data_IF_320240016076
#
_entry.id   IF_320240016076
#
_cell.length_a   1.000
_cell.length_b   1.000
_cell.length_c   1.000
_cell.angle_alpha   90.00
_cell.angle_beta   90.00
_cell.angle_gamma   90.00
#
_symmetry.space_group_name_H-M   'P 1'
#
loop_
_entity.id
_entity.type
_entity.pdbx_description
1 polymer ?
#
# COMPACT_ATOMS: atom_id res chain seq x y z
N UNK A 1 -50.77 -59.85 13.76
CA UNK A 1 -49.05 -59.88 12.91
C UNK A 1 -49.08 -58.80 11.67
N UNK A 2 -48.89 -57.95 11.99
CA UNK A 2 -48.64 -56.96 11.36
C UNK A 2 -47.20 -56.43 11.29
N UNK A 3 -46.47 -56.45 10.30
CA UNK A 3 -44.77 -55.92 10.62
C UNK A 3 -44.78 -54.48 10.10
N UNK A 4 -44.81 -53.44 10.84
CA UNK A 4 -44.45 -52.20 10.56
C UNK A 4 -42.55 -52.09 9.37
N UNK A 5 -43.13 -51.54 8.32
CA UNK A 5 -41.71 -51.30 7.57
C UNK A 5 -41.20 -50.05 8.02
N UNK A 6 -40.16 -49.27 8.71
CA UNK A 6 -39.95 -48.29 9.07
C UNK A 6 -38.26 -48.12 8.59
N UNK A 7 -38.69 -47.17 7.21
CA UNK A 7 -37.72 -46.52 6.51
C UNK A 7 -38.37 -45.24 5.67
N UNK A 8 -38.33 -44.28 6.03
CA UNK A 8 -38.34 -42.97 6.23
C UNK A 8 -37.24 -42.51 6.37
N UNK A 9 -36.66 -41.70 5.21
CA UNK A 9 -35.18 -40.68 5.30
C UNK A 9 -35.59 -39.23 5.80
N UNK A 10 -35.26 -38.83 7.21
CA UNK A 10 -35.46 -37.42 7.64
C UNK A 10 -34.31 -36.94 6.43
N UNK A 11 -35.33 -35.40 6.36
CA UNK A 11 -33.65 -34.48 5.77
C UNK A 11 -33.12 -33.86 6.50
N UNK A 12 -31.93 -34.47 5.81
CA UNK A 12 -30.49 -33.26 6.73
C UNK A 12 -30.99 -31.61 7.10
N UNK A 13 -30.72 -31.56 8.21
CA UNK A 13 -31.38 -29.89 8.97
C UNK A 13 -30.04 -29.08 7.97
N UNK A 14 -30.43 -28.12 7.19
CA UNK A 14 -29.07 -27.37 6.86
C UNK A 14 -28.21 -26.57 8.19
N UNK A 15 -27.66 -26.88 8.63
CA UNK A 15 -26.86 -25.94 9.93
C UNK A 15 -26.57 -24.42 9.28
N UNK A 16 -27.33 -23.43 10.78
CA UNK A 16 -27.48 -22.54 10.20
C UNK A 16 -25.85 -21.79 9.82
N UNK A 17 -25.98 -21.25 8.62
CA UNK A 17 -25.10 -19.75 8.64
C UNK A 17 -24.64 -18.98 9.67
N UNK A 18 -23.84 -19.09 10.69
CA UNK A 18 -23.36 -18.10 11.63
C UNK A 18 -23.24 -16.93 11.17
N UNK A 19 -24.08 -15.74 10.85
CA UNK A 19 -24.10 -14.66 10.58
C UNK A 19 -23.22 -13.96 11.98
N UNK A 20 -22.24 -13.91 11.61
CA UNK A 20 -20.84 -13.01 12.53
C UNK A 20 -21.95 -11.28 13.00
N UNK A 21 -22.51 -11.26 13.78
CA UNK A 21 -22.86 -10.37 14.16
C UNK A 21 -21.91 -9.62 14.66
N UNK A 22 -21.46 -8.84 14.15
CA UNK A 22 -20.17 -7.52 14.71
C UNK A 22 -21.05 -6.48 15.20
N UNK A 23 -20.69 -6.90 16.81
CA UNK A 23 -21.73 -6.13 17.72
C UNK A 23 -20.86 -4.79 17.11
N UNK A 24 -21.60 -3.72 16.46
CA UNK A 24 -21.15 -2.44 16.68
C UNK A 24 -21.14 -1.46 18.32
N UNK A 25 -19.96 -1.76 18.93
CA UNK A 25 -19.87 -1.13 19.81
C UNK A 25 -19.75 0.55 19.80
N UNK A 26 -20.82 1.19 19.77
CA UNK A 26 -20.57 2.75 20.07
C UNK A 26 -19.19 3.01 20.73
N UNK A 27 -18.36 3.46 19.55
CA UNK A 27 -16.84 4.16 20.02
C UNK A 27 -16.89 5.13 20.93
N UNK A 28 -17.07 5.04 21.79
CA UNK A 28 -16.99 6.52 22.81
C UNK A 28 -15.76 7.09 22.32
N UNK A 29 -15.92 8.55 22.40
CA UNK A 29 -14.80 9.62 21.73
C UNK A 29 -13.47 8.99 23.12
N UNK A 30 -12.85 8.46 23.09
CA UNK A 30 -11.23 8.31 23.92
C UNK A 30 -11.55 9.42 25.06
N UNK A 31 -11.33 9.08 26.47
CA UNK A 31 -10.91 9.92 27.31
C UNK A 31 -9.17 11.05 27.22
N UNK A 32 -9.65 11.91 27.85
CA UNK A 32 -8.27 13.38 27.75
C UNK A 32 -6.68 11.87 28.17
N UNK A 33 -6.88 11.35 29.27
CA UNK A 33 -5.82 10.74 29.71
C UNK A 33 -6.10 9.31 28.61
N UNK A 34 -6.28 9.13 27.61
CA UNK A 34 -6.08 7.56 26.91
C UNK A 34 -4.95 7.38 26.37
N UNK A 35 -4.87 8.91 25.35
CA UNK A 35 -3.38 8.99 24.36
C UNK A 35 -2.60 9.11 24.72
N UNK A 36 -2.07 9.41 26.16
CA UNK A 36 -0.82 9.93 26.85
C UNK A 36 -0.55 8.41 27.41
N UNK A 37 -1.55 7.71 27.66
CA UNK A 37 -1.18 6.22 28.41
C UNK A 37 -0.66 5.83 26.61
N UNK A 38 -1.61 5.44 26.18
CA UNK A 38 -1.66 4.30 24.94
C UNK A 38 0.03 4.82 24.71
N UNK A 39 0.37 6.56 24.09
CA UNK A 39 1.78 6.76 23.88
C UNK A 39 2.63 5.75 24.68
N UNK A 40 2.60 5.67 26.07
CA UNK A 40 3.24 5.43 26.65
C UNK A 40 3.55 3.88 26.81
N UNK A 41 2.09 2.96 26.90
CA UNK A 41 2.57 1.84 26.91
C UNK A 41 3.12 1.38 25.15
N UNK A 42 2.80 1.81 24.06
CA UNK A 42 3.62 1.39 22.94
C UNK A 42 5.39 1.96 23.31
N UNK A 43 5.65 3.05 23.62
CA UNK A 43 6.97 3.26 24.25
C UNK A 43 7.53 2.44 25.04
N UNK A 44 7.17 1.74 26.15
CA UNK A 44 6.85 0.45 26.84
C UNK A 44 7.74 -0.41 26.03
N UNK A 45 6.88 -1.16 24.97
CA UNK A 45 7.11 -2.27 24.06
C UNK A 45 8.17 -1.92 23.39
N UNK A 46 9.06 -0.44 23.03
CA UNK A 46 10.07 0.09 22.24
C UNK A 46 9.42 0.57 20.84
N UNK A 47 8.42 0.75 20.81
CA UNK A 47 7.95 1.31 19.62
C UNK A 47 7.92 2.88 19.33
N UNK A 48 9.19 3.77 18.25
CA UNK A 48 8.71 5.49 18.90
C UNK A 48 7.55 5.61 18.21
N UNK A 49 7.17 6.84 19.44
CA UNK A 49 5.92 7.18 19.15
C UNK A 49 5.94 9.15 18.72
N UNK A 50 5.22 9.47 18.30
CA UNK A 50 5.43 10.86 18.30
C UNK A 50 4.02 11.77 17.97
N UNK A 51 3.46 13.08 18.45
CA UNK A 51 2.14 13.20 18.10
C UNK A 51 1.66 14.03 16.69
N UNK A 52 0.39 13.91 16.09
CA UNK A 52 -0.26 14.27 15.25
C UNK A 52 -0.88 15.06 15.81
N UNK A 53 -1.97 15.45 14.53
CA UNK A 53 -2.57 16.60 14.64
C UNK A 53 -3.96 15.99 15.59
N UNK A 54 -4.50 16.70 16.28
CA UNK A 54 -6.10 16.24 16.65
C UNK A 54 -7.11 15.93 15.69
N UNK A 55 -7.43 14.83 15.75
CA UNK A 55 -8.43 14.17 14.45
C UNK A 55 -7.78 14.16 12.86
N UNK A 56 -6.67 13.83 13.30
CA UNK A 56 -5.72 14.32 12.00
C UNK A 56 -4.70 13.24 11.68
N UNK A 57 -4.19 13.18 10.64
CA UNK A 57 -2.84 12.18 10.61
C UNK A 57 -1.53 12.74 10.31
N UNK A 58 -1.70 14.30 9.85
CA UNK A 58 -0.28 14.74 9.46
C UNK A 58 0.39 15.52 11.18
N UNK A 59 1.37 14.75 11.04
CA UNK A 59 2.64 15.40 12.41
C UNK A 59 2.23 16.61 12.89
N UNK A 60 2.45 16.71 14.47
CA UNK A 60 2.33 17.97 15.47
C UNK A 60 3.23 18.65 14.71
N UNK A 61 3.49 19.72 14.05
CA UNK A 61 4.38 20.42 13.29
C UNK A 61 5.03 21.37 15.01
N UNK A 62 4.31 21.25 15.82
CA UNK A 62 4.80 22.55 16.72
C UNK A 62 5.26 21.64 18.06
N UNK A 63 5.06 20.24 17.80
CA UNK A 63 5.67 19.34 18.83
C UNK A 63 6.96 18.46 17.85
N UNK A 64 6.50 17.73 16.75
CA UNK A 64 7.30 16.95 15.83
C UNK A 64 7.63 17.90 14.63
N UNK A 65 8.30 18.64 14.63
CA UNK A 65 8.73 19.29 13.43
C UNK A 65 9.22 18.74 12.33
N UNK A 66 10.36 17.74 12.79
CA UNK A 66 10.40 16.12 11.72
C UNK A 66 9.50 15.48 11.97
N UNK A 67 8.57 15.31 11.69
CA UNK A 67 7.34 14.33 12.00
C UNK A 67 8.00 13.17 12.63
N UNK A 68 7.80 11.79 11.84
CA UNK A 68 8.45 10.43 12.47
C UNK A 68 9.81 10.24 12.83
N UNK A 69 10.44 11.17 12.40
CA UNK A 69 12.07 11.45 12.79
C UNK A 69 12.51 12.05 14.18
N UNK A 70 11.09 12.46 14.37
CA UNK A 70 10.93 12.71 16.32
C UNK A 70 10.51 12.15 16.57
N UNK A 71 10.36 10.91 16.51
CA UNK A 71 9.81 9.67 17.41
C UNK A 71 10.40 9.65 17.96
N UNK A 72 10.24 9.13 19.51
CA UNK A 72 10.67 8.69 20.78
C UNK A 72 9.90 7.60 21.55
N UNK A 73 10.80 6.86 22.73
CA UNK A 73 10.42 6.23 23.45
C UNK A 73 10.76 6.31 24.79
N UNK A 74 11.16 8.07 25.12
CA UNK A 74 11.21 8.72 26.11
C UNK A 74 9.90 9.05 26.92
N UNK A 75 9.89 8.47 27.83
CA UNK A 75 9.12 8.45 28.66
C UNK A 75 8.21 10.27 29.27
N UNK A 76 9.88 10.68 29.42
CA UNK A 76 9.45 12.21 29.74
C UNK A 76 9.23 13.21 28.64
N UNK A 77 9.86 13.14 27.55
CA UNK A 77 9.28 13.60 26.11
C UNK A 77 7.99 13.49 25.75
N UNK A 78 7.72 11.83 25.89
CA UNK A 78 6.03 11.87 25.83
C UNK A 78 5.08 12.08 26.57
N UNK A 79 5.24 12.16 27.99
CA UNK A 79 4.70 13.11 28.97
C UNK A 79 4.29 14.64 28.57
N UNK A 80 5.51 15.37 28.42
CA UNK A 80 5.59 16.67 28.05
C UNK A 80 4.38 16.90 26.94
N UNK A 81 4.86 16.05 25.83
CA UNK A 81 4.11 16.36 24.56
C UNK A 81 2.35 16.22 24.92
N UNK A 82 2.10 15.12 25.62
CA UNK A 82 0.85 15.33 25.75
C UNK A 82 0.17 15.78 26.95
N UNK A 83 1.02 16.28 27.76
CA UNK A 83 0.51 17.49 28.83
C UNK A 83 0.07 18.48 28.44
N UNK A 84 0.86 18.81 26.98
CA UNK A 84 0.95 20.18 26.65
C UNK A 84 -0.33 20.04 25.17
N UNK A 85 -0.74 19.11 24.60
CA UNK A 85 -1.83 18.99 23.70
C UNK A 85 -2.18 17.45 24.14
N UNK A 86 -2.88 17.71 25.10
CA UNK A 86 -3.88 16.31 25.13
C UNK A 86 -4.35 15.58 24.11
N UNK A 87 -5.03 16.56 23.55
CA UNK A 87 -5.97 16.03 22.25
C UNK A 87 -5.14 15.19 20.94
N UNK A 88 -3.91 15.74 21.24
CA UNK A 88 -3.13 14.94 19.91
C UNK A 88 -3.15 13.99 19.64
N UNK A 89 -3.19 13.13 18.31
CA UNK A 89 -3.18 11.58 18.19
C UNK A 89 -1.92 11.00 18.40
N UNK A 90 -1.69 9.70 18.44
CA UNK A 90 -0.63 9.00 18.39
C UNK A 90 -0.30 8.21 17.39
N UNK A 91 0.62 8.53 16.97
CA UNK A 91 1.47 7.86 15.64
C UNK A 91 2.83 7.02 15.94
N UNK A 92 2.83 5.63 15.83
CA UNK A 92 4.01 5.07 16.05
C UNK A 92 4.85 4.90 14.39
N UNK A 93 6.17 5.15 14.60
CA UNK A 93 6.76 4.96 13.79
C UNK A 93 7.00 3.68 12.98
N UNK A 94 7.26 3.22 11.69
CA UNK A 94 7.32 2.05 11.58
C UNK A 94 8.76 1.18 10.96
N UNK A 95 8.72 0.29 10.73
CA UNK A 95 10.23 -0.48 10.71
C UNK A 95 10.55 -0.77 12.15
N UNK A 96 12.07 -1.58 12.03
CA UNK A 96 12.31 -2.27 13.52
C UNK A 96 12.99 -1.05 13.92
N UNK A 97 12.82 -1.07 15.51
CA UNK A 97 12.44 -1.77 16.40
C UNK A 97 11.00 -1.89 16.47
N UNK A 98 10.33 -1.12 16.25
CA UNK A 98 8.89 -1.13 16.46
C UNK A 98 7.92 -2.38 15.13
N UNK A 99 7.25 -1.63 14.60
CA UNK A 99 6.63 -2.65 14.01
C UNK A 99 6.44 -2.54 12.72
N UNK A 100 5.92 -3.47 11.37
CA UNK A 100 6.11 -2.80 10.03
C UNK A 100 3.90 -3.03 9.97
N UNK A 101 3.34 -2.49 8.93
CA UNK A 101 2.19 -2.59 8.79
C UNK A 101 1.81 -2.63 7.39
N UNK A 102 0.97 -3.90 7.74
CA UNK A 102 -0.01 -3.93 6.78
C UNK A 102 -1.12 -3.43 6.42
N UNK A 103 -1.08 -2.39 5.69
CA UNK A 103 -2.17 -0.83 5.48
C UNK A 103 -3.31 -1.53 4.33
N UNK A 104 -4.24 -1.90 4.79
CA UNK A 104 -5.72 -2.02 3.99
C UNK A 104 -6.44 -1.41 3.85
N UNK A 105 -6.31 -0.43 2.86
CA UNK A 105 -7.33 0.56 2.66
C UNK A 105 -8.84 -0.02 1.97
N UNK A 106 -9.72 0.94 3.04
CA UNK A 106 -11.17 0.98 2.37
C UNK A 106 -11.24 2.52 1.90
N UNK A 107 -11.36 2.59 0.15
CA UNK A 107 -12.38 4.20 -0.22
C UNK A 107 -12.92 3.85 -0.94
N UNK A 108 -13.95 4.85 -1.51
CA UNK A 108 -14.74 4.89 -2.56
C UNK A 108 -14.99 4.14 -3.52
N UNK A 109 -13.14 4.17 -4.21
CA UNK A 109 -13.40 3.99 -5.42
C UNK A 109 -13.12 2.25 -5.66
N UNK A 110 -12.54 2.10 -4.27
CA UNK A 110 -12.33 -0.01 -4.26
C UNK A 110 -11.48 -0.06 -2.58
N UNK A 111 -11.49 -1.41 -2.66
CA UNK A 111 -11.10 -1.55 -1.10
C UNK A 111 -9.82 -2.90 -1.16
N UNK A 112 -9.16 -3.05 -0.31
CA UNK A 112 -8.10 -3.99 -0.11
C UNK A 112 -8.29 -5.47 0.32
N UNK A 113 -9.29 -5.48 0.73
CA UNK A 113 -10.09 -6.75 1.50
C UNK A 113 -10.37 -8.33 0.93
N UNK A 114 -9.56 -8.10 -0.84
CA UNK A 114 -10.08 -9.04 -1.70
C UNK A 114 -8.33 -9.66 -1.56
N UNK A 115 -7.65 -8.43 -1.54
CA UNK A 115 -6.46 -9.02 -1.77
C UNK A 115 -5.79 -9.31 -0.18
N UNK A 116 -6.16 -8.27 0.35
CA UNK A 116 -6.19 -9.21 1.84
C UNK A 116 -6.55 -10.64 2.28
N UNK A 117 -7.62 -11.13 1.54
CA UNK A 117 -8.34 -12.28 1.87
C UNK A 117 -6.96 -13.53 1.35
N UNK A 118 -6.71 -12.91 0.11
CA UNK A 118 -5.39 -13.65 -0.72
C UNK A 118 -4.13 -13.75 0.20
N UNK A 119 -4.05 -12.70 1.30
CA UNK A 119 -2.83 -13.10 1.97
C UNK A 119 -3.30 -13.73 3.09
N UNK A 120 -4.36 -13.74 3.36
CA UNK A 120 -4.75 -14.63 4.73
C UNK A 120 -4.78 -16.42 4.31
N UNK A 121 -5.27 -16.33 3.16
CA UNK A 121 -5.37 -17.73 2.60
C UNK A 121 -3.50 -18.42 2.45
N UNK A 122 -3.05 -17.67 1.88
CA UNK A 122 -1.40 -17.74 1.54
C UNK A 122 -0.60 -17.79 2.90
N UNK A 123 -1.14 -17.94 4.16
CA UNK A 123 -0.87 -17.77 5.58
C UNK A 123 0.17 -16.72 5.83
N UNK A 124 0.31 -15.49 4.97
CA UNK A 124 1.30 -14.58 5.40
C UNK A 124 0.85 -13.32 6.29
N UNK A 125 -0.44 -13.84 6.74
CA UNK A 125 -0.84 -13.14 7.92
C UNK A 125 -0.69 -14.01 9.21
N UNK A 126 -0.40 -15.32 9.50
CA UNK A 126 0.17 -15.63 10.57
C UNK A 126 1.38 -15.13 11.62
N UNK A 127 0.65 -15.42 12.64
CA UNK A 127 2.37 -14.20 13.67
C UNK A 127 2.02 -12.80 13.18
N UNK A 128 0.95 -12.11 13.12
CA UNK A 128 0.36 -10.89 13.30
C UNK A 128 0.03 -10.12 14.59
N UNK A 129 0.74 -9.11 14.91
CA UNK A 129 0.46 -9.05 16.31
C UNK A 129 -0.56 -8.12 17.06
N UNK A 130 -1.31 -7.90 16.12
CA UNK A 130 -2.33 -6.90 16.24
C UNK A 130 -2.90 -6.51 15.05
N UNK A 131 -4.51 -6.46 15.07
CA UNK A 131 -5.23 -5.60 13.87
C UNK A 131 -6.03 -4.98 14.80
N UNK A 132 -5.99 -3.71 13.55
CA UNK A 132 -6.40 -2.41 13.85
C UNK A 132 -7.54 -1.29 12.82
N UNK A 133 -9.04 -1.60 13.27
CA UNK A 133 -9.81 -0.95 12.25
C UNK A 133 -9.42 0.31 12.11
N UNK A 134 -9.35 0.55 11.02
CA UNK A 134 -9.12 2.30 10.45
C UNK A 134 -10.67 2.93 11.10
N UNK A 135 -10.52 4.20 10.65
CA UNK A 135 -11.77 5.23 10.67
C UNK A 135 -12.43 5.15 9.50
N UNK A 136 -11.34 4.77 8.66
CA UNK A 136 -12.57 4.65 6.72
C UNK A 136 -13.01 2.98 6.13
N UNK A 137 -12.95 2.17 7.67
CA UNK A 137 -13.27 0.82 7.44
C UNK A 137 -12.25 0.03 7.46
N UNK A 138 -11.12 0.72 6.54
CA UNK A 138 -10.05 -0.28 6.20
C UNK A 138 -9.18 -1.32 7.56
N UNK A 139 -7.93 -2.18 7.28
CA UNK A 139 -7.33 -2.43 8.70
C UNK A 139 -5.84 -2.15 8.28
N UNK A 140 -5.55 -2.02 9.84
CA UNK A 140 -4.22 -1.73 10.05
C UNK A 140 -3.99 -3.58 10.48
N UNK A 141 -2.65 -4.38 9.86
CA UNK A 141 -2.32 -5.40 10.38
C UNK A 141 -0.71 -5.33 10.86
N UNK A 142 -0.60 -5.71 12.09
CA UNK A 142 0.16 -4.96 12.71
C UNK A 142 1.30 -6.43 12.37
N UNK A 143 2.98 -6.15 12.21
CA UNK A 143 3.95 -7.37 11.89
C UNK A 143 5.32 -6.57 12.86
N UNK A 144 6.22 -7.78 13.40
CA UNK A 144 7.30 -7.09 13.84
C UNK A 144 8.09 -6.36 13.12
N UNK A 145 8.74 -5.19 13.09
CA UNK A 145 9.23 -4.25 12.30
C UNK A 145 10.85 -4.80 11.83
N UNK A 146 10.76 -4.25 10.61
CA UNK A 146 12.23 -4.67 10.22
C UNK A 146 12.51 -3.88 9.18
N UNK A 147 13.83 -4.33 8.67
CA UNK A 147 15.19 -3.28 8.22
C UNK A 147 14.48 -2.89 6.72
N UNK A 148 13.31 -3.15 6.28
CA UNK A 148 12.73 -3.00 4.72
C UNK A 148 12.01 -2.03 5.04
N UNK A 149 12.21 -0.97 3.19
CA UNK A 149 11.34 -0.04 3.10
C UNK A 149 9.58 -0.11 3.06
N UNK A 150 9.07 1.24 3.02
CA UNK A 150 7.94 1.44 3.05
C UNK A 150 8.01 0.61 1.56
N UNK A 151 6.34 -0.06 1.28
CA UNK A 151 5.68 0.04 -0.43
C UNK A 151 4.25 -0.02 -0.49
N UNK A 152 4.03 0.14 -1.75
CA UNK A 152 2.75 0.07 -2.14
C UNK A 152 1.77 -0.41 -3.57
N UNK A 153 1.24 -1.02 -3.06
CA UNK A 153 0.21 -2.28 -4.22
C UNK A 153 -0.83 -1.41 -4.34
N UNK A 154 -1.06 -0.56 -5.15
CA UNK A 154 -1.95 0.88 -5.23
C UNK A 154 -3.56 0.10 -6.36
N UNK A 155 -3.17 -0.85 -7.28
CA UNK A 155 -4.25 -1.93 -7.75
C UNK A 155 -5.16 -2.75 -7.11
N UNK A 156 -4.03 -2.88 -5.51
CA UNK A 156 -4.60 -3.50 -4.43
C UNK A 156 -5.35 -2.52 -3.14
N UNK A 157 -5.07 -1.90 -3.21
CA UNK A 157 -5.35 -1.04 -2.13
C UNK A 157 -4.79 -1.04 -0.49
N UNK A 158 -3.41 -1.93 -1.01
CA UNK A 158 -2.66 -2.60 0.37
C UNK A 158 -1.25 -1.55 -0.15
N UNK A 159 -0.70 -0.46 0.79
CA UNK A 159 0.36 -0.08 1.49
C UNK A 159 0.70 -0.72 2.52
N UNK A 160 2.32 -1.13 2.41
CA UNK A 160 3.33 -1.30 3.35
C UNK A 160 4.05 -0.45 4.35
N UNK A 161 3.65 -0.07 5.55
CA UNK A 161 4.67 0.48 5.93
C UNK A 161 5.21 0.27 6.91
N UNK A 162 6.78 0.62 6.72
CA UNK A 162 8.06 -0.03 7.37
C UNK A 162 9.05 1.04 7.44
N UNK A 163 9.74 0.95 7.35
CA UNK A 163 11.26 2.09 7.81
C UNK A 163 11.02 2.77 6.96
N UNK A 164 10.79 4.06 7.66
CA UNK A 164 10.62 5.61 6.89
C UNK A 164 9.35 5.71 7.19
N UNK A 165 8.35 5.18 7.33
CA UNK A 165 6.46 5.20 7.67
C UNK A 165 6.39 5.12 9.10
N UNK A 166 5.28 5.94 8.73
CA UNK A 166 4.30 6.12 10.27
C UNK A 166 2.84 5.31 10.13
N UNK A 167 2.50 5.02 11.00
CA UNK A 167 0.75 4.85 11.11
C UNK A 167 0.47 5.42 12.78
N UNK A 168 -1.12 5.89 12.27
CA UNK A 168 -1.79 6.62 13.20
C UNK A 168 -2.46 5.48 13.82
N UNK A 169 -2.37 5.94 15.36
CA UNK A 169 -2.80 4.07 16.02
C UNK A 169 -3.79 4.59 17.39
N UNK A 170 -4.37 3.71 17.78
CA UNK A 170 -5.34 4.05 18.96
C UNK A 170 -4.78 4.09 20.29
N UNK A 171 -5.99 5.33 20.78
CA UNK A 171 -7.22 5.71 20.58
C UNK A 171 -7.23 6.57 19.94
N UNK A 172 -6.62 6.94 18.84
CA UNK A 172 -6.77 8.00 17.75
C UNK A 172 -7.58 8.15 17.00
N UNK A 173 -8.40 9.27 16.46
CA UNK A 173 -9.53 9.17 16.10
C UNK A 173 -9.22 10.35 14.54
N UNK A 174 -9.83 10.08 13.06
CA UNK A 174 -9.69 10.98 11.98
C UNK A 174 -11.21 11.44 11.96
N UNK A 175 -11.95 12.64 11.55
CA UNK A 175 -12.60 13.07 10.85
C UNK A 175 -13.89 12.10 11.75
N UNK A 176 -13.59 12.62 13.32
CA UNK A 176 -14.44 11.85 14.63
C UNK A 176 -14.50 10.31 14.59
N UNK A 177 -13.98 9.55 13.55
CA UNK A 177 -13.70 8.01 13.97
C UNK A 177 -12.52 7.41 14.45
N UNK A 178 -12.51 6.53 15.47
CA UNK A 178 -11.55 5.73 16.04
C UNK A 178 -10.94 4.95 14.86
N UNK A 179 -9.75 4.95 15.17
CA UNK A 179 -8.70 3.80 15.33
C UNK A 179 -9.32 2.79 16.42
N UNK A 180 -9.46 1.29 16.23
CA UNK A 180 -10.11 0.41 16.94
C UNK A 180 -9.30 -0.76 16.88
N UNK A 181 -8.71 -1.18 18.35
CA UNK A 181 -7.60 -2.35 18.61
C UNK A 181 -8.81 -3.63 18.01
N UNK A 182 -8.64 -4.15 17.58
CA UNK A 182 -9.63 -5.34 17.29
C UNK A 182 -9.18 -7.08 17.75
N UNK A 183 -8.04 -7.34 17.62
CA UNK A 183 -7.19 -8.58 17.86
C UNK A 183 -5.66 -7.78 18.34
N UNK A 184 -5.25 -9.02 19.59
CA UNK A 184 -3.91 -8.47 19.77
C UNK A 184 -3.09 -9.38 20.64
N UNK A 185 -1.95 -9.72 20.24
CA UNK A 185 -0.85 -10.87 20.67
C UNK A 185 0.14 -10.59 21.38
N UNK A 186 0.66 -11.30 22.23
CA UNK A 186 1.93 -10.89 23.13
C UNK A 186 2.88 -11.05 21.75
N UNK A 187 3.00 -11.79 20.59
CA UNK A 187 3.93 -12.23 19.94
C UNK A 187 3.74 -11.96 18.51
N UNK A 188 4.74 -11.77 17.65
CA UNK A 188 4.83 -11.87 16.20
C UNK A 188 5.30 -12.09 15.75
N UNK A 189 5.95 -12.33 13.94
CA UNK A 189 6.67 -12.44 13.22
C UNK A 189 6.82 -11.84 11.96
N UNK A 190 7.79 -11.58 11.90
CA UNK A 190 7.82 -10.54 10.65
C UNK A 190 7.17 -10.63 9.15
N UNK A 191 6.99 -9.60 8.06
CA UNK A 191 6.86 -10.36 7.32
C UNK A 191 7.72 -9.63 5.89
N UNK A 192 7.34 -10.75 4.96
CA UNK A 192 8.56 -10.16 3.78
C UNK A 192 7.43 -9.39 2.41
N UNK A 193 7.68 -8.45 2.19
CA UNK A 193 7.37 -7.62 1.20
C UNK A 193 7.44 -7.91 -0.21
N UNK A 194 7.94 -8.98 -0.35
CA UNK A 194 8.90 -9.35 -1.68
C UNK A 194 7.91 -10.29 -1.82
N UNK A 195 7.55 -11.32 -0.84
CA UNK A 195 6.58 -12.13 -1.21
C UNK A 195 5.21 -11.57 -0.73
N UNK A 196 4.47 -10.45 -0.24
CA UNK A 196 3.65 -9.97 -0.83
C UNK A 196 3.30 -9.88 -2.01
N UNK A 197 4.14 -9.11 -3.04
CA UNK A 197 4.25 -8.39 -4.17
C UNK A 197 4.34 -9.91 -5.01
N UNK A 198 4.55 -10.94 -4.85
CA UNK A 198 4.59 -11.96 -5.87
C UNK A 198 2.98 -12.98 -5.39
N UNK A 199 2.67 -12.34 -4.70
CA UNK A 199 1.46 -12.90 -4.59
C UNK A 199 -0.07 -12.51 -5.11
N UNK A 200 0.18 -11.31 -4.40
CA UNK A 200 -0.74 -10.16 -5.51
C UNK A 200 -0.42 -9.66 -6.82
N UNK A 201 0.76 -9.38 -7.10
CA UNK A 201 0.95 -9.35 -8.58
C UNK A 201 1.96 -10.31 -9.08
N UNK A 202 1.67 -11.52 -9.12
CA UNK A 202 2.92 -12.49 -9.40
C UNK A 202 3.29 -12.20 -10.53
N UNK A 203 4.71 -11.90 -10.98
CA UNK A 203 5.39 -11.64 -12.21
C UNK A 203 4.50 -13.16 -13.38
N UNK A 204 4.26 -11.70 -14.39
CA UNK A 204 4.11 -12.66 -15.95
C UNK A 204 4.48 -13.62 -16.08
N UNK A 205 4.14 -14.79 -16.37
CA UNK A 205 4.80 -16.24 -17.13
C UNK A 205 5.28 -15.36 -18.20
N UNK A 206 7.08 -15.30 -18.36
CA UNK A 206 7.53 -14.71 -19.44
C UNK A 206 6.82 -16.06 -20.52
N UNK A 207 6.04 -14.69 -21.61
CA UNK A 207 5.46 -15.26 -22.89
C UNK A 207 6.38 -16.16 -23.57
N UNK A 208 6.18 -16.92 -23.50
CA UNK A 208 7.19 -18.28 -24.48
C UNK A 208 7.78 -17.02 -25.59
N UNK A 209 9.24 -16.68 -25.66
CA UNK A 209 9.40 -15.58 -26.59
C UNK A 209 8.68 -16.55 -28.01
N UNK A 210 8.17 -15.49 -28.55
CA UNK A 210 7.92 -15.96 -29.94
C UNK A 210 8.63 -16.61 -30.25
N UNK A 211 9.02 -17.86 -31.32
CA UNK A 211 10.06 -18.68 -31.94
C UNK A 211 10.56 -17.53 -32.66
N UNK A 212 11.74 -17.04 -32.92
CA UNK A 212 12.55 -16.20 -33.77
C UNK A 212 11.77 -15.96 -34.71
N UNK A 213 10.62 -14.69 -34.90
CA UNK A 213 9.55 -14.29 -36.02
C UNK A 213 10.42 -12.22 -35.13
N UNK A 214 10.86 -12.19 -35.76
CA UNK A 214 11.17 -10.47 -36.21
C UNK A 214 12.42 -9.85 -35.31
N UNK A 215 13.53 -9.68 -35.60
CA UNK A 215 14.44 -8.79 -35.12
C UNK A 215 14.16 -7.42 -33.85
N UNK A 216 14.32 -7.08 -32.66
CA UNK A 216 13.70 -5.87 -32.42
C UNK A 216 13.91 -4.44 -33.19
N UNK A 217 13.14 -4.02 -33.24
CA UNK A 217 13.07 -2.82 -34.20
C UNK A 217 14.29 -2.07 -34.30
N UNK A 218 15.38 -2.10 -35.19
CA UNK A 218 16.63 -1.42 -35.31
C UNK A 218 16.41 -0.62 -36.38
N UNK A 219 16.63 0.72 -36.00
CA UNK A 219 16.61 1.57 -37.19
C UNK A 219 14.95 2.53 -36.63
N UNK A 220 15.12 3.91 -36.78
CA UNK A 220 14.07 4.67 -36.34
C UNK A 220 12.59 4.34 -37.07
N UNK A 221 12.33 3.97 -38.10
CA UNK A 221 11.50 3.75 -38.83
C UNK A 221 10.60 2.30 -38.08
N UNK A 222 11.21 1.66 -38.01
CA UNK A 222 10.84 0.57 -37.01
C UNK A 222 10.19 0.79 -35.52
N UNK A 223 11.22 1.85 -35.23
CA UNK A 223 10.61 2.15 -34.09
C UNK A 223 9.18 2.94 -33.71
N UNK A 224 9.64 3.94 -35.10
CA UNK A 224 8.04 4.67 -35.58
C UNK A 224 6.80 3.78 -35.96
N UNK A 225 6.55 2.92 -36.12
CA UNK A 225 5.82 1.76 -37.43
C UNK A 225 5.46 1.28 -35.50
N UNK A 226 6.42 0.80 -34.74
CA UNK A 226 5.63 -0.29 -33.51
C UNK A 226 5.41 0.71 -32.98
N UNK A 227 5.36 2.18 -32.78
CA UNK A 227 4.81 3.14 -31.94
C UNK A 227 3.70 3.50 -32.04
N UNK A 228 3.39 3.58 -33.70
CA UNK A 228 2.00 4.12 -34.26
C UNK A 228 0.80 2.62 -34.11
N UNK A 229 1.86 1.92 -33.70
CA UNK A 229 0.75 0.49 -33.77
C UNK A 229 -0.13 0.60 -32.08
N UNK A 230 0.54 1.46 -31.24
CA UNK A 230 -0.02 1.76 -29.53
C UNK A 230 -1.37 1.93 -29.43
N UNK A 231 -2.27 1.00 -28.42
CA UNK A 231 -3.26 1.38 -27.87
C UNK A 231 -3.65 2.56 -26.80
N UNK A 232 -4.65 3.33 -27.12
CA UNK A 232 -4.66 3.91 -25.93
C UNK A 232 -4.44 3.92 -24.18
N UNK A 233 -3.59 4.36 -23.32
CA UNK A 233 -3.26 3.91 -22.14
C UNK A 233 -2.14 3.65 -21.98
N UNK A 234 -1.74 3.26 -22.91
CA UNK A 234 0.05 2.40 -22.88
C UNK A 234 1.45 4.23 -23.90
N UNK A 235 0.35 4.54 -24.38
CA UNK A 235 0.77 5.47 -25.81
C UNK A 235 2.22 6.39 -25.20
N UNK A 236 2.08 6.52 -23.89
CA UNK A 236 3.17 7.77 -23.40
C UNK A 236 4.32 6.60 -22.78
N UNK A 237 4.07 5.47 -22.33
CA UNK A 237 4.77 4.63 -21.98
C UNK A 237 5.88 3.97 -23.41
N UNK A 238 5.03 3.81 -23.87
CA UNK A 238 5.66 3.13 -25.58
C UNK A 238 6.61 4.21 -25.85
N UNK A 239 6.24 5.27 -25.81
CA UNK A 239 7.16 6.75 -26.46
C UNK A 239 8.18 6.61 -25.70
N UNK A 240 8.56 6.63 -24.86
CA UNK A 240 9.20 6.54 -23.34
C UNK A 240 9.99 5.52 -23.76
N UNK A 241 9.84 4.32 -24.02
CA UNK A 241 10.76 3.61 -24.36
C UNK A 241 11.52 3.35 -25.95
N UNK A 242 10.83 3.73 -27.21
CA UNK A 242 11.00 3.76 -28.05
C UNK A 242 12.18 5.05 -28.21
N UNK A 243 11.95 6.00 -27.13
CA UNK A 243 12.77 7.39 -27.17
C UNK A 243 14.07 6.59 -26.64
N UNK A 244 13.79 6.18 -25.73
CA UNK A 244 15.09 5.34 -24.82
C UNK A 244 15.87 4.39 -25.75
N UNK A 245 15.60 3.98 -26.71
CA UNK A 245 15.74 3.04 -27.51
C UNK A 245 16.79 3.67 -28.90
N UNK A 246 15.98 4.43 -29.43
CA UNK A 246 16.60 5.39 -30.34
C UNK A 246 17.79 6.31 -30.09
N UNK A 247 17.78 6.38 -28.98
CA UNK A 247 18.71 7.46 -28.06
C UNK A 247 20.20 6.62 -27.88
N UNK A 248 19.53 5.09 -27.23
CA UNK A 248 20.69 3.86 -27.74
C UNK A 248 20.94 3.52 -28.34
N UNK A 249 20.74 3.89 -29.65
CA UNK A 249 21.16 3.53 -30.72
C UNK A 249 21.79 4.51 -31.76
N UNK A 250 22.23 5.67 -31.05
CA UNK A 250 22.92 7.06 -31.75
C UNK A 250 21.39 7.81 -33.03
N UNK A 251 20.44 7.35 -32.74
CA UNK A 251 19.43 8.06 -33.49
C UNK A 251 20.09 9.65 -33.35
N UNK A 252 19.61 10.18 -34.47
CA UNK A 252 19.67 11.48 -35.08
C UNK A 252 18.26 12.02 -34.04
N UNK A 253 18.66 14.42 -34.37
CA UNK A 253 17.44 14.73 -34.23
C UNK A 253 15.84 14.84 -34.89
N UNK A 254 16.18 14.42 -36.54
CA UNK A 254 14.98 14.33 -37.28
C UNK A 254 14.43 12.43 -36.67
N UNK A 255 15.10 11.26 -36.24
CA UNK A 255 15.06 10.42 -35.48
C UNK A 255 13.74 10.56 -34.68
N UNK A 256 14.04 11.49 -33.50
CA UNK A 256 13.64 11.94 -32.66
C UNK A 256 12.17 12.61 -33.11
N UNK A 257 12.07 13.45 -33.94
CA UNK A 257 11.22 14.22 -34.84
C UNK A 257 9.65 13.33 -34.97
N UNK A 258 10.69 12.25 -35.71
CA UNK A 258 9.82 11.08 -36.34
C UNK A 258 8.88 10.44 -34.90
N UNK A 259 9.51 10.43 -34.15
CA UNK A 259 9.11 9.67 -33.26
C UNK A 259 7.91 10.73 -32.14
N UNK A 260 8.05 11.78 -32.25
CA UNK A 260 7.44 13.25 -32.04
C UNK A 260 6.05 12.97 -32.78
N UNK A 261 5.72 12.74 -33.92
CA UNK A 261 5.09 13.19 -35.14
C UNK A 261 4.06 11.72 -34.73
N UNK A 262 4.86 10.80 -34.85
CA UNK A 262 4.12 9.41 -34.48
C UNK A 262 3.18 9.55 -33.44
N UNK A 263 4.00 10.23 -32.01
CA UNK A 263 3.23 10.35 -30.83
C UNK A 263 2.17 11.02 -30.75
N UNK A 264 2.04 12.19 -31.79
CA UNK A 264 0.76 12.53 -32.13
C UNK A 264 -0.07 12.42 -32.67
N UNK A 265 0.24 11.59 -33.96
CA UNK A 265 -0.81 10.92 -34.83
C UNK A 265 -1.44 9.78 -33.98
N UNK A 266 -0.94 9.24 -32.66
CA UNK A 266 -1.83 8.01 -32.44
C UNK A 266 -2.22 9.02 -30.66
N UNK A 267 -2.38 10.24 -31.01
CA UNK A 267 -2.80 11.28 -30.07
C UNK A 267 -2.49 11.70 -28.17
N UNK A 268 -1.47 11.44 -28.70
CA UNK A 268 -1.01 12.34 -27.51
C UNK A 268 -0.27 13.51 -27.56
N UNK A 269 -0.88 14.65 -26.96
CA UNK A 269 -0.65 16.03 -26.71
C UNK A 269 0.94 16.49 -26.84
N UNK A 270 0.75 16.81 -28.39
CA UNK A 270 2.60 17.26 -28.45
C UNK A 270 3.53 17.88 -27.43
N UNK A 271 3.05 18.73 -26.29
CA UNK A 271 4.24 18.71 -25.23
C UNK A 271 4.03 17.89 -23.87
N UNK A 272 2.99 16.46 -24.21
CA UNK A 272 3.52 15.92 -23.62
C UNK A 272 4.40 14.79 -24.03
N UNK A 273 4.24 14.39 -25.08
CA UNK A 273 5.10 13.72 -26.07
C UNK A 273 6.57 14.39 -26.29
N UNK A 274 7.04 15.54 -26.68
CA UNK A 274 7.88 16.28 -25.97
C UNK A 274 8.94 15.82 -25.01
N UNK A 275 7.96 16.48 -23.88
CA UNK A 275 8.39 16.32 -22.79
C UNK A 275 9.09 14.95 -22.10
N UNK A 276 8.32 13.71 -22.60
CA UNK A 276 8.73 12.25 -22.51
C UNK A 276 9.84 12.13 -23.47
N UNK A 277 10.26 12.39 -24.46
CA UNK A 277 11.47 12.33 -25.61
C UNK A 277 12.66 12.73 -24.47
N UNK A 278 12.51 14.43 -24.01
CA UNK A 278 13.22 14.97 -23.24
C UNK A 278 13.63 14.20 -21.83
N UNK A 279 12.75 13.49 -21.20
CA UNK A 279 13.33 12.95 -20.11
C UNK A 279 14.17 11.44 -20.42
N UNK A 280 13.84 10.95 -21.82
CA UNK A 280 14.08 9.41 -22.12
C UNK A 280 15.80 9.91 -22.58
N UNK A 281 15.80 11.41 -23.42
CA UNK A 281 17.35 11.72 -23.40
C UNK A 281 18.17 11.82 -22.55
N UNK A 282 17.69 12.64 -21.26
CA UNK A 282 18.11 12.78 -20.04
C UNK A 282 18.56 11.97 -19.64
N UNK A 283 18.30 10.53 -19.26
CA UNK A 283 18.13 9.16 -18.75
C UNK A 283 19.45 8.54 -19.59
N UNK A 284 19.76 8.58 -20.55
CA UNK A 284 20.91 8.48 -21.26
C UNK A 284 22.00 9.36 -21.88
N UNK A 285 21.84 10.75 -20.55
CA UNK A 285 22.97 11.59 -20.80
C UNK A 285 23.28 12.61 -21.81
N UNK A 286 22.40 12.65 -22.66
CA UNK A 286 22.29 13.07 -23.76
C UNK A 286 21.22 14.68 -23.97
N UNK A 287 21.55 15.62 -24.03
CA UNK A 287 21.22 17.01 -23.81
C UNK A 287 20.50 17.27 -25.59
N UNK A 288 18.94 17.50 -25.45
CA UNK A 288 17.94 17.22 -26.64
C UNK A 288 17.27 18.75 -26.23
#
# INVERSE_FOLDING_TARGET
MTTINDNDPRPCRAEGRAEAHVNRAEASVPAQGDRLRAALAYASRGWPVFPCEPDGKAPLGALAPRGFKDATTDPARITTWWSRYPGANVAIATGAPAVDVIDVDNKPDGDGFAAFNRLVRAGMLAGTLALVRTPSGGIHAYRTGTGQGCGRLGSHFIDFKARGGYVVAPPSTVQGHPYVLTDERPTGTPVDWARIKRILDPPRPARPAPARAGRSPRGAGALVDWLSAQREGNRNNALFWAACRAVESGASADDLDQLLTAAVGIGLPESAARATIRSAARRQGVSV
#
